data_IF_096580937772
#
_entry.id   IF_096580937772
#
_cell.length_a   1.000
_cell.length_b   1.000
_cell.length_c   1.000
_cell.angle_alpha   90.00
_cell.angle_beta   90.00
_cell.angle_gamma   90.00
#
_symmetry.space_group_name_H-M   'P 1'
#
loop_
_entity.id
_entity.type
_entity.pdbx_description
1 polymer ?
#
# COMPACT_ATOMS: atom_id res chain seq x y z
N UNK A 1 3.55 -16.60 6.21
CA UNK A 1 2.44 -16.02 6.13
C UNK A 1 2.33 -15.37 7.04
N UNK A 2 2.63 -14.02 7.30
CA UNK A 2 2.62 -13.46 8.22
C UNK A 2 0.94 -12.93 8.69
N UNK A 3 0.85 -13.40 10.03
CA UNK A 3 -0.41 -12.85 10.43
C UNK A 3 -1.00 -11.43 10.73
N UNK A 4 -1.82 -11.16 9.80
CA UNK A 4 -2.14 -10.07 9.63
C UNK A 4 -2.63 -8.86 10.72
N UNK A 5 -3.23 -10.19 11.54
CA UNK A 5 -3.95 -9.45 12.39
C UNK A 5 -3.39 -8.83 13.85
N UNK A 6 -1.99 -8.82 13.53
CA UNK A 6 -1.69 -7.50 15.07
C UNK A 6 -0.80 -6.54 13.97
N UNK A 7 -0.74 -6.36 12.94
CA UNK A 7 -0.17 -4.92 12.07
C UNK A 7 -0.95 -4.03 12.40
N UNK A 8 -0.05 -2.75 12.56
CA UNK A 8 -0.65 -1.61 13.18
C UNK A 8 -1.19 -1.22 11.62
N UNK A 9 -2.79 -0.69 11.94
CA UNK A 9 -3.60 -0.41 10.74
C UNK A 9 -4.08 1.18 11.45
N UNK A 10 -4.17 1.44 10.07
CA UNK A 10 -4.51 3.29 9.66
C UNK A 10 -5.49 3.31 8.73
N UNK A 11 -6.68 4.07 9.33
CA UNK A 11 -7.89 4.43 8.36
C UNK A 11 -6.97 5.77 7.55
N UNK A 12 -7.27 5.51 6.47
CA UNK A 12 -6.45 6.56 5.28
C UNK A 12 -7.34 7.43 5.00
N UNK A 13 -8.05 8.53 5.85
CA UNK A 13 -8.40 9.88 5.59
C UNK A 13 -7.61 10.57 5.32
N UNK A 14 -8.28 11.16 3.96
CA UNK A 14 -7.44 12.68 2.99
C UNK A 14 -5.80 12.84 4.04
N UNK A 15 -5.15 11.94 4.22
CA UNK A 15 -3.79 11.94 4.49
C UNK A 15 -3.34 12.43 5.76
N UNK A 16 -4.51 12.63 6.48
CA UNK A 16 -4.10 12.64 7.78
C UNK A 16 -2.94 12.53 8.55
N UNK A 17 -2.96 11.15 8.68
CA UNK A 17 -1.67 10.40 9.07
C UNK A 17 -0.30 10.08 8.46
N UNK A 18 -0.52 10.48 7.04
CA UNK A 18 0.22 10.89 5.97
C UNK A 18 2.36 10.65 6.98
N UNK A 19 2.83 11.61 8.07
CA UNK A 19 3.95 11.90 8.27
C UNK A 19 4.02 10.48 9.86
N UNK A 20 3.14 10.40 10.03
CA UNK A 20 2.98 8.84 11.35
C UNK A 20 3.41 7.84 9.91
N UNK A 21 2.77 7.30 9.00
CA UNK A 21 3.18 6.33 8.14
C UNK A 21 4.40 6.32 7.78
N UNK A 22 4.54 7.58 7.43
CA UNK A 22 6.14 7.73 6.30
C UNK A 22 6.91 7.05 7.47
N UNK A 23 6.80 7.58 8.65
CA UNK A 23 8.21 7.28 9.14
C UNK A 23 7.66 6.13 9.30
N UNK A 24 6.75 5.37 10.32
CA UNK A 24 6.79 3.84 10.11
C UNK A 24 7.29 3.18 8.82
N UNK A 25 7.34 3.45 7.26
CA UNK A 25 7.59 2.66 6.52
C UNK A 25 9.53 2.60 6.69
N UNK A 26 9.75 3.93 6.66
CA UNK A 26 10.83 4.48 6.42
C UNK A 26 11.69 4.19 7.56
N UNK A 27 11.53 3.18 8.60
CA UNK A 27 11.97 2.26 9.71
C UNK A 27 11.85 0.40 9.21
N UNK A 28 11.23 0.71 7.64
CA UNK A 28 10.96 -0.57 7.89
C UNK A 28 9.83 -1.34 8.59
N UNK A 29 8.75 -0.47 9.28
CA UNK A 29 8.14 -1.31 10.04
C UNK A 29 6.77 -1.56 9.37
N UNK A 30 6.37 -2.56 9.28
CA UNK A 30 4.65 -2.88 8.28
C UNK A 30 3.77 -2.38 9.01
N UNK A 31 3.00 -1.79 8.38
CA UNK A 31 1.56 -1.29 8.52
C UNK A 31 0.59 -1.49 7.28
N UNK A 32 -1.00 -1.19 7.77
CA UNK A 32 -1.99 -1.29 6.98
C UNK A 32 -2.60 -0.01 6.92
N UNK A 33 -2.50 0.01 5.39
CA UNK A 33 -3.93 1.20 5.35
C UNK A 33 -5.09 1.01 5.00
N UNK A 34 -6.10 1.60 5.70
CA UNK A 34 -7.61 1.03 5.67
C UNK A 34 -8.14 2.22 4.40
N UNK A 35 -8.03 1.94 3.11
CA UNK A 35 -8.45 3.09 2.00
C UNK A 35 -9.47 3.30 1.73
N UNK A 36 -10.28 4.35 1.41
CA UNK A 36 -11.54 4.96 1.41
C UNK A 36 -12.14 3.94 0.55
N UNK A 37 -13.78 3.85 0.93
CA UNK A 37 -14.49 2.90 -0.51
C UNK A 37 -14.34 3.90 -1.96
N UNK A 38 -14.75 2.81 -2.95
CA UNK A 38 -14.92 3.47 -4.25
C UNK A 38 -13.63 4.00 -4.88
N UNK A 39 -12.57 4.01 -4.27
CA UNK A 39 -11.07 4.43 -4.86
C UNK A 39 -10.86 3.09 -5.95
N UNK A 40 -10.27 3.91 -7.17
CA UNK A 40 -10.07 3.01 -8.02
C UNK A 40 -8.66 2.30 -8.21
N UNK A 41 -8.82 0.88 -8.53
CA UNK A 41 -7.39 -0.41 -7.46
C UNK A 41 -7.09 -0.84 -9.28
N UNK A 42 -7.60 -0.04 -10.24
CA UNK A 42 -6.73 -0.94 -11.91
C UNK A 42 -5.41 -0.54 -12.14
N UNK A 43 -4.81 -0.99 -11.30
CA UNK A 43 -3.42 -1.25 -11.78
C UNK A 43 -2.79 -2.36 -12.00
N UNK A 44 -2.35 -2.27 -13.35
CA UNK A 44 -1.24 -3.85 -13.13
C UNK A 44 -0.22 -4.04 -12.79
N UNK A 45 -0.47 -5.19 -11.88
CA UNK A 45 0.59 -5.53 -11.34
C UNK A 45 1.86 -6.02 -11.95
N UNK A 46 1.41 -6.84 -12.76
CA UNK A 46 2.68 -7.16 -13.94
C UNK A 46 4.10 -5.96 -14.01
N UNK A 47 3.49 -4.65 -14.13
CA UNK A 47 4.91 -4.12 -14.35
C UNK A 47 5.59 -3.94 -13.31
N UNK A 48 5.03 -3.95 -12.05
CA UNK A 48 5.34 -3.83 -10.67
C UNK A 48 5.87 -4.93 -10.06
N UNK A 49 6.12 -5.78 -10.95
CA UNK A 49 7.11 -7.27 -10.15
C UNK A 49 6.27 -7.84 -9.43
N UNK A 50 4.93 -7.75 -9.54
CA UNK A 50 3.98 -8.21 -8.32
C UNK A 50 3.62 -10.27 -8.43
N UNK A 51 3.39 -10.51 -7.56
CA UNK A 51 2.73 -11.90 -7.63
C UNK A 51 1.22 -11.92 -7.66
N UNK A 52 0.73 -12.42 -8.38
CA UNK A 52 -0.82 -12.57 -8.11
C UNK A 52 -1.20 -13.29 -7.04
N UNK A 53 -2.28 -13.12 -6.13
CA UNK A 53 -3.06 -14.36 -5.46
C UNK A 53 -4.39 -14.40 -6.07
N UNK A 54 -4.32 -14.96 -7.04
CA UNK A 54 -6.31 -15.09 -7.72
C UNK A 54 -7.00 -15.68 -6.79
N UNK A 55 -6.24 -16.60 -5.33
CA UNK A 55 -8.08 -16.76 -4.17
C UNK A 55 -7.70 -15.81 -3.63
N UNK A 56 -7.38 -14.97 -3.38
CA UNK A 56 -7.71 -13.57 -2.83
C UNK A 56 -8.20 -12.57 -3.27
N UNK A 57 -7.85 -12.50 -4.83
CA UNK A 57 -7.87 -11.36 -5.57
C UNK A 57 -6.88 -10.09 -5.18
N UNK A 58 -5.72 -10.54 -4.46
CA UNK A 58 -4.89 -9.75 -4.13
C UNK A 58 -3.55 -9.92 -5.38
N UNK A 59 -2.52 -8.92 -5.14
CA UNK A 59 -1.72 -8.68 -5.72
C UNK A 59 -0.36 -8.12 -5.20
N UNK A 60 0.47 -8.96 -4.57
CA UNK A 60 1.51 -9.29 -3.42
C UNK A 60 2.74 -9.03 -3.97
N UNK A 61 3.64 -8.72 -3.01
CA UNK A 61 4.73 -8.35 -2.94
C UNK A 61 5.63 -7.38 -3.97
N UNK A 62 4.52 -6.18 -4.31
CA UNK A 62 4.92 -5.41 -5.52
C UNK A 62 5.83 -4.43 -4.80
N UNK A 63 6.21 -3.85 -6.18
CA UNK A 63 7.55 -2.84 -5.64
C UNK A 63 6.48 -1.56 -5.55
N UNK A 64 7.35 -0.60 -4.93
CA UNK A 64 6.76 0.59 -4.33
C UNK A 64 6.03 1.81 -5.06
N UNK A 65 6.74 1.39 -6.62
CA UNK A 65 6.07 2.13 -7.96
C UNK A 65 4.55 2.15 -8.15
N UNK A 66 3.85 1.00 -7.81
CA UNK A 66 2.63 0.52 -8.10
C UNK A 66 2.06 1.27 -6.93
N UNK A 67 2.41 1.94 -5.07
CA UNK A 67 1.46 2.56 -4.67
C UNK A 67 1.46 3.78 -5.67
N UNK A 68 2.25 4.61 -6.16
CA UNK A 68 2.95 5.55 -6.43
C UNK A 68 1.67 5.91 -7.85
N UNK A 69 1.71 4.87 -8.64
CA UNK A 69 0.86 4.23 -9.62
C UNK A 69 -0.62 4.42 -9.06
N UNK A 70 -1.07 3.91 -8.12
CA UNK A 70 -2.35 3.83 -7.17
C UNK A 70 -2.41 5.27 -7.37
N UNK A 71 -1.67 5.93 -6.16
CA UNK A 71 -1.97 7.70 -5.90
C UNK A 71 -2.48 8.03 -6.87
N UNK A 72 -1.96 8.39 -8.30
CA UNK A 72 -2.25 9.06 -9.56
C UNK A 72 -3.55 8.94 -9.82
N UNK A 73 -3.66 7.72 -9.88
CA UNK A 73 -5.40 7.37 -10.31
C UNK A 73 -6.24 7.77 -9.61
N UNK A 74 -5.75 8.14 -8.39
CA UNK A 74 -7.24 8.36 -7.12
C UNK A 74 -6.84 10.00 -6.69
N UNK A 75 -5.58 10.50 -7.27
CA UNK A 75 -5.87 12.06 -6.90
C UNK A 75 -5.06 12.04 -5.38
N UNK A 76 -4.38 11.35 -5.17
CA UNK A 76 -3.96 11.28 -3.73
C UNK A 76 -2.37 11.61 -3.28
N UNK A 77 -2.58 12.68 -3.49
CA UNK A 77 -0.95 13.56 -3.31
C UNK A 77 -0.17 12.84 -1.79
N UNK A 78 -0.59 12.31 -1.33
CA UNK A 78 -0.52 12.29 0.54
C UNK A 78 -0.28 10.42 0.49
N UNK A 79 -0.43 10.22 -0.16
CA UNK A 79 -0.32 8.35 -1.09
C UNK A 79 1.21 8.07 -1.79
N UNK A 80 1.05 9.32 -2.27
CA UNK A 80 2.34 9.29 -3.49
C UNK A 80 3.53 9.74 -2.17
N UNK A 81 3.45 10.44 -1.00
CA UNK A 81 4.24 10.51 -0.12
C UNK A 81 4.77 9.18 0.07
N UNK A 82 3.95 8.60 0.89
CA UNK A 82 4.17 6.94 1.50
C UNK A 82 4.95 6.25 0.20
N UNK A 83 4.36 6.38 -0.85
CA UNK A 83 4.94 5.53 -2.03
C UNK A 83 6.80 6.04 -2.06
N UNK A 84 6.60 7.27 -2.11
CA UNK A 84 8.11 7.77 -1.87
C UNK A 84 8.88 6.91 -0.99
N UNK A 85 8.63 7.02 0.31
CA UNK A 85 8.87 6.31 1.78
C UNK A 85 8.74 4.78 1.36
N UNK A 86 8.23 4.12 1.13
CA UNK A 86 8.56 2.55 0.20
C UNK A 86 9.40 2.42 -0.91
N UNK A 87 9.78 3.17 -1.89
CA UNK A 87 11.03 3.24 -2.63
C UNK A 87 12.24 3.56 -1.82
N UNK A 88 11.83 4.46 -0.70
CA UNK A 88 13.43 4.98 -0.35
C UNK A 88 13.91 3.34 0.94
N UNK A 89 12.88 3.01 1.68
CA UNK A 89 12.89 1.92 2.89
C UNK A 89 12.91 0.96 2.15
N UNK A 90 12.86 0.41 0.78
CA UNK A 90 12.90 -0.60 -0.42
C UNK A 90 11.20 -1.74 -0.20
N UNK A 91 10.66 -1.44 0.71
CA UNK A 91 9.16 -1.64 1.23
C UNK A 91 8.79 -2.46 0.08
N UNK A 92 7.82 -3.53 0.42
CA UNK A 92 7.30 -4.16 -0.82
C UNK A 92 5.96 -3.73 -0.34
N UNK A 93 4.58 -4.11 -1.42
CA UNK A 93 3.34 -3.43 -0.92
C UNK A 93 2.58 -4.65 -1.22
N UNK A 94 1.53 -5.11 -0.47
CA UNK A 94 0.11 -5.77 -0.77
C UNK A 94 -0.57 -5.12 -1.85
N UNK A 95 -1.73 -5.34 -2.34
CA UNK A 95 -2.87 -4.52 -2.80
C UNK A 95 -4.11 -5.45 -2.81
N UNK A 96 -5.03 -5.47 -2.04
CA UNK A 96 -6.09 -6.11 -1.23
C UNK A 96 -7.58 -4.99 -1.58
N UNK A 97 -7.48 -4.95 -3.03
CA UNK A 97 -9.07 -4.42 -2.98
C UNK A 97 -10.37 -4.82 -2.56
N UNK A 98 -10.37 -5.73 -2.33
CA UNK A 98 -11.48 -7.12 -1.84
C UNK A 98 -11.90 -6.40 -0.26
N UNK A 99 -10.97 -6.37 0.47
CA UNK A 99 -10.62 -5.72 1.64
C UNK A 99 -10.66 -4.38 1.81
N UNK A 100 -10.34 -3.57 0.77
CA UNK A 100 -10.36 -2.26 0.39
C UNK A 100 -8.78 -1.63 1.60
N UNK A 101 -8.02 -2.35 1.62
CA UNK A 101 -6.71 -2.27 2.27
C UNK A 101 -5.35 -2.36 1.43
N UNK A 102 -4.11 -1.49 1.62
CA UNK A 102 -2.34 -1.56 1.06
C UNK A 102 -1.97 -2.25 2.40
N UNK A 103 -0.98 -3.06 1.83
CA UNK A 103 -0.32 -3.48 3.25
C UNK A 103 1.08 -2.78 2.94
N UNK A 104 2.02 -2.43 3.68
CA UNK A 104 3.73 -2.31 3.76
C UNK A 104 4.03 -2.80 4.24
N UNK A 105 5.18 -3.54 3.56
CA UNK A 105 6.16 -4.49 4.70
C UNK A 105 7.22 -4.55 3.66
N UNK A 106 8.28 -5.41 4.56
CA UNK A 106 9.46 -5.95 3.79
C UNK A 106 9.89 -6.77 2.66
#
# INVERSE_FOLDING_TARGET
>A
MMARDNLPTVDWERGENTDRVKMQVMREEPVILQMPSGMDWSVDGGEFKCTADPDRGMQCDCEGGLLRKLAELNNMPELKEIADACEYSSSRVDIDPAGARIIVHD
#
